data_IF_880208864565
#
_entry.id   IF_880208864565
#
_cell.length_a   1.000
_cell.length_b   1.000
_cell.length_c   1.000
_cell.angle_alpha   90.00
_cell.angle_beta   90.00
_cell.angle_gamma   90.00
#
_symmetry.space_group_name_H-M   'P 1'
#
loop_
_entity.id
_entity.type
_entity.pdbx_description
1 polymer ?
#
# COMPACT_ATOMS: atom_id res chain seq x y z
N UNK A 1 -7.13 -19.73 -31.51
CA UNK A 1 -7.85 -19.58 -30.87
C UNK A 1 -7.57 -18.34 -30.40
N UNK A 2 -7.90 -17.16 -30.46
CA UNK A 2 -7.14 -16.24 -30.04
C UNK A 2 -8.29 -15.58 -28.41
N UNK A 3 -6.93 -15.74 -27.49
CA UNK A 3 -7.62 -15.04 -25.92
C UNK A 3 -8.01 -13.99 -26.43
N UNK A 4 -9.08 -13.25 -26.25
CA UNK A 4 -9.59 -12.01 -26.80
C UNK A 4 -9.25 -11.31 -25.05
N UNK A 5 -8.90 -10.07 -25.55
CA UNK A 5 -8.17 -8.80 -23.83
C UNK A 5 -8.63 -8.70 -23.03
N UNK A 6 -9.14 -10.00 -22.55
CA UNK A 6 -9.65 -9.64 -20.69
C UNK A 6 -8.54 -9.76 -20.00
N UNK A 7 -7.10 -9.73 -19.96
CA UNK A 7 -6.10 -9.56 -18.94
C UNK A 7 -6.18 -9.42 -18.23
N UNK A 8 -6.12 -7.42 -18.30
CA UNK A 8 -6.43 -6.38 -17.57
C UNK A 8 -7.44 -6.48 -16.47
N UNK A 9 -8.63 -7.29 -16.80
CA UNK A 9 -10.01 -7.37 -16.26
C UNK A 9 -10.14 -7.86 -15.02
N UNK A 10 -9.29 -9.12 -15.66
CA UNK A 10 -8.83 -10.36 -15.14
C UNK A 10 -8.20 -9.67 -13.75
N UNK A 11 -6.62 -9.27 -13.72
CA UNK A 11 -5.99 -8.65 -12.88
C UNK A 11 -6.48 -7.90 -11.54
N UNK A 12 -7.39 -7.04 -12.32
CA UNK A 12 -8.28 -5.78 -11.66
C UNK A 12 -9.26 -6.68 -10.75
N UNK A 13 -9.61 -7.79 -11.53
CA UNK A 13 -10.68 -8.39 -10.24
C UNK A 13 -9.76 -9.11 -9.52
N UNK A 14 -8.57 -9.89 -9.82
CA UNK A 14 -7.53 -10.41 -9.32
C UNK A 14 -7.48 -9.57 -7.27
N UNK A 15 -6.66 -8.44 -8.29
CA UNK A 15 -6.14 -7.11 -6.94
C UNK A 15 -7.64 -7.00 -6.37
N UNK A 16 -8.70 -7.03 -6.94
CA UNK A 16 -9.44 -6.31 -5.78
C UNK A 16 -9.92 -7.50 -4.52
N UNK A 17 -10.16 -8.30 -5.26
CA UNK A 17 -10.12 -9.95 -4.29
C UNK A 17 -8.88 -10.23 -3.24
N UNK A 18 -8.30 -9.70 -3.34
CA UNK A 18 -6.61 -9.85 -2.94
C UNK A 18 -6.81 -8.58 -1.89
N UNK A 19 -7.37 -7.45 -2.22
CA UNK A 19 -7.62 -6.56 -1.15
C UNK A 19 -8.54 -6.68 -0.26
N UNK A 20 -9.84 -7.33 -0.64
CA UNK A 20 -10.82 -7.76 0.51
C UNK A 20 -9.91 -8.82 1.50
N UNK A 21 -9.17 -9.54 1.05
CA UNK A 21 -8.92 -10.55 1.74
C UNK A 21 -8.06 -10.48 2.60
N UNK A 22 -7.03 -9.19 2.29
CA UNK A 22 -6.04 -8.72 2.99
C UNK A 22 -6.49 -8.27 4.02
N UNK A 23 -7.38 -7.03 3.87
CA UNK A 23 -7.92 -6.19 4.74
C UNK A 23 -8.53 -7.03 5.62
N UNK A 24 -9.39 -7.90 5.68
CA UNK A 24 -10.04 -8.99 6.74
C UNK A 24 -9.33 -9.43 7.40
N UNK A 25 -8.21 -10.29 6.68
CA UNK A 25 -7.12 -10.56 7.37
C UNK A 25 -6.26 -9.55 8.31
N UNK A 26 -6.33 -8.75 8.33
CA UNK A 26 -5.80 -8.10 8.86
C UNK A 26 -6.82 -7.35 10.35
N UNK A 27 -7.93 -7.27 10.29
CA UNK A 27 -8.75 -7.25 11.41
C UNK A 27 -8.25 -8.58 12.26
N UNK A 28 -8.52 -9.77 11.49
CA UNK A 28 -8.22 -10.98 11.99
C UNK A 28 -7.13 -11.46 12.98
N UNK A 29 -6.08 -10.83 12.72
CA UNK A 29 -4.98 -10.70 12.77
C UNK A 29 -5.16 -9.90 14.63
N UNK A 30 -5.46 -8.27 14.28
CA UNK A 30 -5.80 -7.85 15.71
C UNK A 30 -7.10 -7.88 16.39
N UNK A 31 -7.87 -9.14 16.22
CA UNK A 31 -8.96 -9.57 17.24
C UNK A 31 -8.29 -11.10 17.73
N UNK A 32 -7.49 -11.46 17.30
CA UNK A 32 -6.71 -12.35 17.68
C UNK A 32 -5.55 -12.91 18.84
N UNK A 33 -5.32 -11.29 19.22
CA UNK A 33 -3.96 -10.78 20.01
C UNK A 33 -4.51 -10.96 21.32
N UNK A 34 -3.01 -10.97 22.08
CA UNK A 34 -3.61 -11.41 23.10
C UNK A 34 -3.64 -10.22 24.41
N UNK A 35 -4.69 -9.81 25.18
CA UNK A 35 -5.15 -8.87 25.74
C UNK A 35 -4.51 -7.82 26.11
N UNK A 36 -3.04 -7.92 26.27
CA UNK A 36 -2.17 -7.73 27.29
C UNK A 36 -1.46 -6.51 26.21
N UNK A 37 -1.56 -7.33 24.75
CA UNK A 37 -0.58 -6.67 23.84
C UNK A 37 -1.88 -5.64 23.11
N UNK A 38 -3.27 -6.20 23.03
CA UNK A 38 -4.45 -4.65 22.61
C UNK A 38 -4.38 -3.94 23.79
N UNK A 39 -4.30 -3.95 25.06
CA UNK A 39 -4.17 -2.63 25.88
C UNK A 39 -2.64 -1.58 25.77
N UNK A 40 -1.67 -2.73 25.53
CA UNK A 40 -0.48 -1.81 24.96
C UNK A 40 -0.87 -1.24 23.68
N UNK A 41 -1.61 -1.42 22.64
CA UNK A 41 -1.57 -0.62 21.46
C UNK A 41 -2.35 0.33 21.63
N UNK A 42 -3.67 -0.06 22.23
CA UNK A 42 -4.80 0.99 22.77
C UNK A 42 -3.64 2.30 23.34
N UNK A 43 -2.97 2.10 24.37
CA UNK A 43 -1.40 3.09 24.81
C UNK A 43 -1.05 3.90 23.88
N UNK A 44 -0.88 3.15 23.18
CA UNK A 44 0.72 4.11 21.80
C UNK A 44 -0.61 4.54 21.18
N UNK A 45 -1.89 4.00 21.18
CA UNK A 45 -2.86 5.05 20.45
C UNK A 45 -2.96 6.40 20.94
N UNK A 46 -2.99 6.52 22.52
CA UNK A 46 -3.66 7.82 22.90
C UNK A 46 -2.95 8.61 22.83
N UNK A 47 -1.39 8.69 22.59
CA UNK A 47 -0.37 9.73 22.05
C UNK A 47 -0.11 9.50 20.83
N UNK A 48 -1.41 9.18 19.74
CA UNK A 48 -1.31 10.19 18.94
C UNK A 48 -1.84 11.65 18.33
N UNK A 49 -1.85 11.90 19.25
CA UNK A 49 -2.41 13.31 19.37
C UNK A 49 -0.86 14.29 18.97
N UNK A 50 -0.16 13.83 20.24
CA UNK A 50 1.28 14.40 20.23
C UNK A 50 1.96 14.31 18.64
N UNK A 51 1.81 12.89 18.23
CA UNK A 51 2.92 12.44 16.83
C UNK A 51 1.48 12.89 15.75
N UNK A 52 1.04 13.59 15.60
CA UNK A 52 0.44 14.41 14.51
C UNK A 52 1.06 15.20 14.86
N UNK A 53 1.14 16.13 15.34
CA UNK A 53 1.44 17.84 15.61
C UNK A 53 3.50 17.64 15.00
N UNK A 54 4.13 16.69 15.21
CA UNK A 54 5.30 16.18 14.49
C UNK A 54 5.35 16.41 12.59
N UNK A 55 5.77 16.70 12.10
CA UNK A 55 5.94 16.23 10.48
C UNK A 55 6.65 14.96 10.36
N UNK A 56 5.85 14.39 9.62
CA UNK A 56 6.24 12.61 9.41
C UNK A 56 7.38 12.80 8.50
N UNK A 57 8.55 12.37 8.40
CA UNK A 57 9.71 12.24 7.23
C UNK A 57 9.63 10.49 6.87
N UNK A 58 8.43 10.38 5.79
CA UNK A 58 8.97 9.01 5.34
C UNK A 58 9.15 8.97 4.27
N UNK A 59 9.72 9.65 3.54
CA UNK A 59 10.24 10.64 2.17
C UNK A 59 10.93 9.25 1.92
N UNK A 60 12.32 9.28 2.32
CA UNK A 60 13.38 8.33 2.15
C UNK A 60 12.87 7.00 2.27
N UNK A 61 12.12 6.47 3.56
CA UNK A 61 12.01 5.51 3.41
C UNK A 61 10.97 4.60 2.52
N UNK A 62 10.14 6.02 1.83
CA UNK A 62 8.96 5.10 0.55
C UNK A 62 9.86 5.07 -0.56
N UNK A 63 10.78 5.84 -0.60
CA UNK A 63 12.02 5.82 -1.66
C UNK A 63 12.53 4.79 -1.96
N UNK A 64 13.06 4.18 -0.67
CA UNK A 64 14.10 3.24 -0.75
C UNK A 64 12.95 1.73 -1.00
N UNK A 65 11.89 1.84 -0.66
CA UNK A 65 11.01 0.52 -0.51
C UNK A 65 10.84 0.00 -2.10
N UNK A 66 10.06 1.46 -2.45
CA UNK A 66 9.96 1.54 -4.36
C UNK A 66 10.98 1.25 -4.63
N UNK A 67 12.58 1.49 -4.79
CA UNK A 67 13.24 1.29 -5.36
C UNK A 67 13.44 -0.34 -5.16
N UNK A 68 13.71 -0.96 -4.21
CA UNK A 68 13.76 -2.31 -3.77
C UNK A 68 12.23 -3.22 -4.78
N UNK A 69 11.34 -2.75 -4.32
CA UNK A 69 10.23 -3.53 -5.03
C UNK A 69 10.84 -3.43 -6.33
N UNK A 70 10.71 -2.26 -7.02
CA UNK A 70 11.61 -1.97 -8.35
C UNK A 70 12.64 -3.11 -9.15
N UNK A 71 13.59 -3.50 -8.55
CA UNK A 71 14.45 -4.59 -8.79
C UNK A 71 14.07 -5.91 -8.44
N UNK A 72 12.88 -6.14 -7.03
CA UNK A 72 11.98 -7.42 -7.44
C UNK A 72 11.38 -7.62 -8.59
N UNK A 73 10.71 -6.68 -9.09
CA UNK A 73 9.27 -6.67 -10.31
C UNK A 73 10.00 -6.95 -11.74
N UNK A 74 11.51 -6.96 -11.65
CA UNK A 74 12.13 -7.23 -12.94
C UNK A 74 11.98 -8.68 -12.74
N UNK A 75 12.08 -9.26 -11.96
CA UNK A 75 11.89 -10.88 -11.93
C UNK A 75 10.66 -11.58 -11.63
N UNK A 76 10.56 -12.95 -12.54
CA UNK A 76 9.24 -13.37 -11.97
C UNK A 76 9.26 -13.98 -10.72
N UNK A 77 9.85 -14.57 -9.73
CA UNK A 77 10.00 -14.70 -8.52
C UNK A 77 9.66 -13.51 -7.56
N UNK A 78 10.17 -12.36 -7.80
CA UNK A 78 9.97 -11.05 -6.89
C UNK A 78 8.57 -10.45 -7.15
N UNK A 79 8.45 -10.58 -8.67
CA UNK A 79 6.61 -10.27 -8.88
C UNK A 79 5.91 -10.87 -7.78
N UNK A 80 6.31 -11.97 -7.11
CA UNK A 80 5.26 -12.73 -5.76
C UNK A 80 5.05 -12.04 -4.82
N UNK A 81 6.63 -11.58 -4.52
CA UNK A 81 6.80 -11.18 -3.61
C UNK A 81 6.87 -9.37 -3.54
N UNK A 82 6.12 -8.65 -4.60
CA UNK A 82 5.76 -7.37 -4.99
C UNK A 82 3.97 -7.71 -4.42
N UNK A 83 3.81 -8.50 -5.12
CA UNK A 83 2.08 -8.70 -4.50
C UNK A 83 2.08 -9.35 -2.76
N UNK A 84 3.03 -10.07 -2.19
CA UNK A 84 2.82 -9.90 -0.38
C UNK A 84 3.22 -8.79 0.19
N UNK A 85 3.71 -7.90 -0.32
CA UNK A 85 4.56 -6.00 -0.11
C UNK A 85 2.48 -5.77 -0.35
N UNK A 86 2.41 -5.92 -1.34
CA UNK A 86 0.98 -5.13 -1.34
C UNK A 86 0.09 -5.78 -0.47
N UNK A 87 -0.32 -6.96 -0.32
CA UNK A 87 -1.00 -8.04 0.48
C UNK A 87 -0.99 -7.21 2.39
N UNK A 88 0.12 -7.12 2.60
CA UNK A 88 0.91 -6.24 3.70
C UNK A 88 0.52 -5.34 4.19
N UNK A 89 0.35 -4.36 3.34
CA UNK A 89 0.09 -3.14 3.43
C UNK A 89 -1.17 -3.13 3.71
N UNK A 90 -1.91 -3.78 2.65
CA UNK A 90 -3.33 -3.70 3.07
C UNK A 90 -3.65 -4.23 4.24
N UNK A 91 -3.29 -5.51 4.55
CA UNK A 91 -3.55 -6.10 5.86
C UNK A 91 -2.66 -5.44 6.83
N UNK A 92 -2.04 -4.60 7.25
CA UNK A 92 -1.40 -3.06 8.00
C UNK A 92 -3.01 -2.20 8.66
N UNK A 93 -3.65 -2.02 7.27
CA UNK A 93 -4.39 -1.44 7.25
C UNK A 93 -6.30 -1.79 8.04
N UNK A 94 -5.86 -2.75 7.60
CA UNK A 94 -7.15 -3.84 8.40
C UNK A 94 -7.01 -3.80 9.96
N UNK A 95 -5.80 -4.04 10.37
CA UNK A 95 -5.28 -3.90 11.34
C UNK A 95 -5.35 -2.65 12.08
N UNK A 96 -5.25 -1.57 11.30
CA UNK A 96 -4.62 -0.32 12.31
C UNK A 96 -6.24 0.44 12.00
N UNK A 97 -7.46 0.06 11.86
CA UNK A 97 -8.83 0.30 11.47
C UNK A 97 -9.42 -0.51 12.42
N UNK A 98 -9.24 -1.79 13.00
CA UNK A 98 -9.96 -2.62 13.64
C UNK A 98 -9.07 -2.26 15.37
N UNK A 99 -8.13 -1.57 14.75
CA UNK A 99 -7.39 -0.95 16.48
C UNK A 99 -7.79 0.49 16.85
N UNK A 100 -8.18 1.17 16.01
CA UNK A 100 -8.74 2.45 16.27
C UNK A 100 -10.50 2.57 16.50
N UNK A 101 -10.83 1.39 16.00
CA UNK A 101 -12.20 0.82 16.41
C UNK A 101 -12.53 0.60 17.70
N UNK A 102 -11.29 -0.36 18.19
CA UNK A 102 -11.31 -0.66 19.89
C UNK A 102 -10.76 0.45 20.89
N UNK A 103 -10.19 1.68 20.02
CA UNK A 103 -9.75 2.20 21.11
C UNK A 103 -11.02 3.50 21.01
N UNK A 104 -11.54 3.79 20.34
CA UNK A 104 -12.52 4.75 20.16
C UNK A 104 -13.80 5.02 19.80
N UNK A 105 -14.25 3.57 19.33
CA UNK A 105 -15.29 3.02 18.50
C UNK A 105 -15.65 3.87 17.00
N UNK A 106 -16.86 4.08 16.80
CA UNK A 106 -17.31 5.00 15.45
C UNK A 106 -16.37 5.88 15.48
N UNK A 107 -16.00 7.25 16.46
CA UNK A 107 -15.13 8.33 16.09
C UNK A 107 -13.83 7.74 15.92
N UNK A 108 -13.47 6.82 16.31
CA UNK A 108 -11.56 6.14 16.11
C UNK A 108 -12.17 5.15 14.73
N UNK A 109 -13.02 4.91 13.81
CA UNK A 109 -13.01 4.43 12.83
C UNK A 109 -13.06 6.10 11.74
N UNK A 110 -13.78 6.82 12.34
CA UNK A 110 -13.93 7.99 11.32
C UNK A 110 -12.57 8.44 10.85
N UNK A 111 -11.82 8.58 11.86
CA UNK A 111 -10.30 8.96 12.49
C UNK A 111 -9.67 7.79 11.87
N UNK A 112 -9.54 6.89 11.82
CA UNK A 112 -8.92 6.10 10.94
C UNK A 112 -9.00 6.24 9.42
N UNK A 113 -10.03 6.47 9.28
CA UNK A 113 -10.21 6.35 7.70
C UNK A 113 -9.79 7.88 6.82
N UNK A 114 -9.92 8.72 8.05
CA UNK A 114 -9.17 9.98 7.72
C UNK A 114 -7.77 10.09 7.40
N UNK A 115 -6.90 9.29 8.29
CA UNK A 115 -5.45 8.81 8.49
C UNK A 115 -5.63 7.92 6.98
N UNK A 116 -6.12 7.20 6.67
CA UNK A 116 -6.28 6.45 5.59
C UNK A 116 -6.02 7.18 4.58
N UNK A 117 -7.07 8.05 4.12
CA UNK A 117 -7.12 8.93 3.06
C UNK A 117 -6.32 9.94 2.84
N UNK A 118 -5.69 10.64 3.69
CA UNK A 118 -4.52 11.65 3.96
C UNK A 118 -3.02 10.64 3.48
N UNK A 119 -2.62 9.49 4.21
CA UNK A 119 -1.44 9.50 4.64
C UNK A 119 -1.25 8.19 3.56
N UNK A 120 -2.54 6.98 3.17
CA UNK A 120 -1.72 5.86 2.54
C UNK A 120 -2.54 5.44 1.63
N UNK A 121 -3.64 6.31 1.19
CA UNK A 121 -4.57 5.99 -0.41
C UNK A 121 -3.76 5.69 -1.43
N UNK A 122 -2.91 7.01 -1.62
CA UNK A 122 -1.95 7.25 -2.78
C UNK A 122 -0.84 6.21 -3.02
N UNK A 123 0.13 5.89 -2.00
CA UNK A 123 0.78 5.02 -1.87
C UNK A 123 0.03 3.40 -2.34
N UNK A 124 -1.02 3.44 -1.99
CA UNK A 124 -1.56 1.62 -1.73
C UNK A 124 -2.13 1.88 -2.91
N UNK A 125 -2.26 2.75 -4.00
CA UNK A 125 -2.38 2.96 -5.79
C UNK A 125 -1.10 2.69 -6.13
N UNK A 126 -0.22 3.36 -6.04
CA UNK A 126 1.23 3.01 -6.47
C UNK A 126 1.68 1.81 -6.24
N UNK A 127 1.79 1.28 -5.14
CA UNK A 127 1.91 -0.12 -4.88
C UNK A 127 0.90 -0.91 -5.71
N UNK A 128 -0.43 -0.68 -5.75
CA UNK A 128 -0.96 -1.76 -6.58
C UNK A 128 -0.64 -1.68 -7.84
N UNK A 129 -0.68 -0.30 -8.78
CA UNK A 129 -0.49 -0.01 -9.63
C UNK A 129 1.03 -0.95 -10.22
N UNK A 130 1.78 -1.14 -9.34
CA UNK A 130 3.32 -1.61 -9.62
C UNK A 130 2.98 -3.22 -9.70
N UNK A 131 2.18 -3.89 -8.74
CA UNK A 131 1.64 -5.46 -8.98
C UNK A 131 1.06 -5.44 -10.56
N UNK A 132 0.11 -5.17 -10.85
CA UNK A 132 -0.12 -5.30 -11.96
C UNK A 132 0.78 -5.13 -13.30
N UNK A 133 1.78 -3.94 -12.90
CA UNK A 133 2.70 -4.02 -14.09
C UNK A 133 4.03 -5.35 -13.79
N UNK A 134 4.40 -5.75 -12.67
CA UNK A 134 4.76 -6.63 -12.53
C UNK A 134 5.01 -7.72 -12.92
N UNK A 135 3.07 -8.43 -12.43
CA UNK A 135 2.49 -9.24 -13.34
C UNK A 135 2.37 -9.24 -14.67
N UNK A 136 2.26 -8.54 -15.69
CA UNK A 136 2.20 -8.00 -16.65
C UNK A 136 3.62 -8.17 -17.49
N UNK A 137 4.60 -7.64 -17.03
CA UNK A 137 6.14 -8.08 -17.05
C UNK A 137 6.27 -9.16 -17.16
N UNK A 138 6.05 -10.01 -16.07
CA UNK A 138 6.29 -11.57 -16.14
C UNK A 138 5.84 -12.48 -16.92
N UNK A 139 4.86 -12.05 -17.19
CA UNK A 139 4.25 -13.18 -18.26
C UNK A 139 4.69 -12.66 -19.25
N UNK A 140 4.98 -11.79 -20.01
CA UNK A 140 5.26 -11.07 -20.93
C UNK A 140 6.63 -11.67 -21.34
N UNK A 141 7.38 -11.45 -19.92
CA UNK A 141 8.95 -12.09 -20.32
C UNK A 141 8.87 -13.70 -20.25
N UNK A 142 7.72 -14.56 -19.86
CA UNK A 142 7.84 -16.20 -20.24
C UNK A 142 7.39 -16.29 -21.73
N UNK A 143 5.80 -15.59 -21.82
CA UNK A 143 5.42 -15.88 -23.37
C UNK A 143 6.68 -15.76 -24.35
N UNK A 144 7.68 -15.01 -24.14
CA UNK A 144 9.16 -13.93 -24.53
C UNK A 144 9.71 -14.54 -24.54
N UNK A 145 10.45 -15.63 -23.77
CA UNK A 145 12.19 -16.36 -23.74
C UNK A 145 12.79 -16.53 -24.68
N UNK A 146 12.78 -16.47 -25.61
CA UNK A 146 13.31 -16.98 -26.93
C UNK A 146 13.28 -15.53 -27.77
N UNK A 147 13.09 -14.33 -27.31
CA UNK A 147 12.89 -13.33 -28.55
C UNK A 147 14.09 -12.02 -27.90
N UNK A 148 14.05 -11.25 -28.61
CA UNK A 148 14.83 -9.81 -27.40
C UNK A 148 14.04 -9.34 -26.87
N UNK A 149 14.85 -9.33 -25.48
CA UNK A 149 13.71 -8.73 -24.33
C UNK A 149 13.91 -7.12 -24.05
N UNK A 150 15.04 -6.65 -25.11
CA UNK A 150 15.55 -5.00 -24.35
C UNK A 150 14.29 -4.10 -24.45
N UNK A 151 13.44 -4.25 -25.54
CA UNK A 151 12.14 -3.24 -25.49
C UNK A 151 11.22 -3.37 -24.71
N UNK A 152 11.43 -4.64 -23.88
CA UNK A 152 10.22 -5.18 -22.66
C UNK A 152 10.52 -4.61 -21.11
N UNK A 153 11.93 -4.77 -21.12
CA UNK A 153 13.29 -4.08 -20.11
C UNK A 153 12.73 -2.41 -20.54
N UNK A 154 12.58 -1.75 -21.59
CA UNK A 154 12.99 -0.39 -21.47
C UNK A 154 11.63 0.23 -21.29
N UNK A 155 10.57 -0.39 -21.86
CA UNK A 155 9.20 -0.25 -21.03
C UNK A 155 8.53 -0.24 -19.71
N UNK A 156 8.98 -1.33 -19.02
CA UNK A 156 9.21 -1.32 -17.67
C UNK A 156 10.11 -0.17 -16.78
N UNK A 157 11.01 -0.36 -17.18
CA UNK A 157 11.78 1.19 -16.91
C UNK A 157 11.16 2.26 -16.84
N UNK A 158 10.73 2.49 -18.27
CA UNK A 158 9.87 3.74 -18.37
C UNK A 158 9.00 4.45 -17.05
N UNK A 159 7.41 3.10 -17.07
CA UNK A 159 6.93 3.39 -16.32
C UNK A 159 6.84 3.19 -14.84
N UNK A 160 8.25 2.98 -14.37
CA UNK A 160 8.83 2.69 -13.26
C UNK A 160 9.28 4.43 -12.46
N UNK A 161 10.02 4.95 -13.64
CA UNK A 161 10.34 6.07 -13.18
C UNK A 161 9.66 7.21 -13.13
N UNK A 162 7.96 6.64 -13.73
CA UNK A 162 6.99 7.85 -13.75
C UNK A 162 6.19 7.86 -12.31
N UNK A 163 6.24 6.45 -11.65
CA UNK A 163 6.16 6.21 -10.46
C UNK A 163 6.53 6.43 -9.37
N UNK A 164 8.25 6.48 -9.64
CA UNK A 164 8.91 7.43 -8.55
C UNK A 164 8.80 8.76 -8.83
N UNK A 165 8.58 9.51 -9.98
CA UNK A 165 8.15 10.78 -10.03
C UNK A 165 6.75 11.09 -9.17
N UNK A 166 5.90 10.22 -9.41
CA UNK A 166 4.60 10.07 -8.30
C UNK A 166 4.66 10.03 -7.14
N UNK A 167 5.43 9.34 -6.89
CA UNK A 167 6.14 8.65 -5.13
C UNK A 167 6.51 10.31 -4.72
N UNK A 168 7.38 10.58 -5.52
CA UNK A 168 7.91 12.04 -5.13
C UNK A 168 7.07 13.04 -4.63
N UNK A 169 6.47 13.55 -5.56
CA UNK A 169 5.17 14.64 -5.87
C UNK A 169 4.19 13.99 -4.68
N UNK A 170 3.89 13.33 -4.57
CA UNK A 170 2.50 12.41 -3.28
C UNK A 170 3.06 12.68 -1.77
N UNK A 171 4.79 12.54 -1.63
CA UNK A 171 5.41 12.62 -0.29
C UNK A 171 5.16 14.13 -0.04
N UNK A 172 5.88 14.83 -1.01
CA UNK A 172 5.65 16.19 -0.41
C UNK A 172 4.85 16.91 -0.23
N UNK A 173 3.40 16.45 -0.82
CA UNK A 173 1.94 16.84 -0.71
C UNK A 173 1.59 16.35 0.95
N UNK A 174 2.48 14.68 1.05
CA UNK A 174 1.54 14.63 2.32
C UNK A 174 2.32 14.86 3.66
N UNK A 175 3.47 15.63 3.07
CA UNK A 175 4.49 16.32 4.12
C UNK A 175 3.79 17.66 4.50
N UNK A 176 3.63 18.22 3.64
CA UNK A 176 2.83 19.58 3.46
C UNK A 176 1.64 19.86 4.34
N UNK A 177 0.48 18.82 3.79
CA UNK A 177 -0.61 19.12 3.62
C UNK A 177 -1.42 17.96 5.00
N UNK A 178 -0.80 16.97 5.06
CA UNK A 178 -1.75 15.89 5.79
C UNK A 178 -1.53 15.82 7.45
N UNK A 179 -0.28 16.52 8.00
CA UNK A 179 -1.02 16.75 8.92
C UNK A 179 -1.76 18.13 9.55
N UNK A 180 -1.58 18.81 8.63
CA UNK A 180 -3.00 20.13 9.04
C UNK A 180 -4.25 19.51 8.26
N UNK A 181 -4.50 18.31 7.79
CA UNK A 181 -5.58 17.60 7.61
C UNK A 181 -6.36 17.10 9.04
N UNK A 182 -4.79 16.18 9.36
CA UNK A 182 -5.10 15.42 10.33
C UNK A 182 -5.55 16.15 11.78
N UNK A 183 -5.03 17.46 12.09
CA UNK A 183 -5.12 18.14 12.59
C UNK A 183 -6.48 18.39 13.05
N UNK A 184 -7.07 18.87 11.74
CA UNK A 184 -8.67 19.49 11.92
C UNK A 184 -9.50 17.87 12.09
N UNK A 185 -8.83 16.90 12.16
CA UNK A 185 -9.61 15.76 12.52
C UNK A 185 -9.69 15.27 14.10
N UNK A 186 -8.60 15.75 14.72
CA UNK A 186 -8.31 15.65 16.41
C UNK A 186 -9.77 15.24 17.18
N UNK A 187 -10.73 16.20 16.88
CA UNK A 187 -11.84 16.07 17.35
C UNK A 187 -13.04 14.50 18.07
N UNK A 188 -12.18 13.75 16.81
CA UNK A 188 -12.74 12.63 16.88
C UNK A 188 -12.06 12.16 18.02
N UNK A 189 -10.43 12.09 18.30
CA UNK A 189 -10.41 11.35 19.21
C UNK A 189 -10.37 12.36 20.32
#
# INVERSE_FOLDING_TARGET
MKLKDNSSTFLIKFLFGLLVIAFLFGIYIFLNLDTNVKEGIITSLSDIKTSILEPQNFIINHIIILCVLFVLSLSVFGSILVIFYNFYEIASLGFFIASMIKYKGISGLLFGTGVFICNKLVWLLIISYLCIISITYSISFIQKLHTDKSMLIIKHIKRLSILLGITIISEILIYFLSNKILSLLLFLL
#
